data_IF_885106112976
#
_entry.id   IF_885106112976
#
_cell.length_a   1.000
_cell.length_b   1.000
_cell.length_c   1.000
_cell.angle_alpha   90.00
_cell.angle_beta   90.00
_cell.angle_gamma   90.00
#
_symmetry.space_group_name_H-M   'P 1'
#
loop_
_entity.id
_entity.type
_entity.pdbx_description
1 polymer ?
#
# COMPACT_ATOMS: atom_id res chain seq x y z
N UNK A 1 8.58 33.50 -8.13
CA UNK A 1 7.69 32.76 -7.43
C UNK A 1 6.41 33.32 -6.58
N UNK A 2 5.42 33.50 -6.70
CA UNK A 2 4.80 34.15 -4.82
C UNK A 2 5.29 34.20 -3.97
N UNK A 3 5.79 34.27 -2.70
CA UNK A 3 5.97 33.77 -1.48
C UNK A 3 4.93 32.51 -1.24
N UNK A 4 3.91 32.79 -1.12
CA UNK A 4 2.82 32.37 -0.92
C UNK A 4 2.77 30.89 -1.53
N UNK A 5 2.63 30.65 -2.76
CA UNK A 5 3.32 29.54 -3.42
C UNK A 5 4.15 28.43 -3.24
N UNK A 6 5.28 28.71 -2.77
CA UNK A 6 6.38 27.94 -2.36
C UNK A 6 6.29 27.09 -1.37
N UNK A 7 5.45 28.41 0.15
CA UNK A 7 4.97 27.77 1.55
C UNK A 7 4.02 26.43 1.46
N UNK A 8 3.15 26.89 0.17
CA UNK A 8 1.83 25.80 0.08
C UNK A 8 2.63 24.46 -0.33
N UNK A 9 3.93 24.29 -1.26
CA UNK A 9 4.30 23.26 -1.85
C UNK A 9 5.51 23.18 -0.96
N UNK A 10 6.13 23.76 0.31
CA UNK A 10 6.65 22.48 1.05
C UNK A 10 5.52 22.26 2.26
N UNK A 11 4.49 22.45 2.25
CA UNK A 11 3.30 22.24 3.12
C UNK A 11 3.11 20.53 2.71
N UNK A 12 3.06 21.02 1.01
CA UNK A 12 1.98 19.46 0.53
C UNK A 12 3.21 18.65 0.28
N UNK A 13 4.45 18.54 0.27
CA UNK A 13 5.17 17.78 0.52
C UNK A 13 5.73 17.07 1.92
N UNK A 14 5.42 18.12 3.05
CA UNK A 14 5.53 17.80 3.96
C UNK A 14 4.59 16.75 4.49
N UNK A 15 3.38 16.88 4.41
CA UNK A 15 1.69 15.68 4.35
C UNK A 15 2.17 14.73 3.50
N UNK A 16 3.12 15.03 2.00
CA UNK A 16 2.72 13.67 1.66
C UNK A 16 3.69 12.80 2.60
N UNK A 17 5.21 12.89 3.10
CA UNK A 17 5.80 12.37 3.88
C UNK A 17 5.71 12.01 5.01
N UNK A 18 4.61 12.43 5.94
CA UNK A 18 3.78 12.49 7.15
C UNK A 18 2.92 11.22 6.56
N UNK A 19 1.98 10.98 5.41
CA UNK A 19 0.92 10.34 5.35
C UNK A 19 2.09 9.07 4.53
N UNK A 20 2.85 9.39 3.76
CA UNK A 20 3.83 7.64 3.77
C UNK A 20 4.22 7.45 5.30
N UNK A 21 4.68 8.23 5.48
CA UNK A 21 5.36 7.15 7.22
C UNK A 21 4.00 6.82 8.12
N UNK A 22 3.01 7.43 8.05
CA UNK A 22 1.48 7.02 8.90
C UNK A 22 1.47 6.13 7.54
N UNK A 23 1.23 5.45 6.47
CA UNK A 23 0.38 4.93 5.80
C UNK A 23 1.90 3.65 6.65
N UNK A 24 3.35 3.41 6.23
CA UNK A 24 3.92 2.89 6.76
C UNK A 24 3.69 2.19 8.17
N UNK A 25 3.70 2.77 8.66
CA UNK A 25 2.79 1.99 10.14
C UNK A 25 1.67 1.68 10.07
N UNK A 26 0.59 2.07 9.70
CA UNK A 26 -0.68 1.15 9.53
C UNK A 26 -0.31 0.29 8.87
N UNK A 27 -0.09 -0.12 7.34
CA UNK A 27 0.17 -0.93 6.70
C UNK A 27 1.20 -2.28 6.89
N UNK A 28 1.80 -1.71 8.04
CA UNK A 28 2.89 -2.94 8.65
C UNK A 28 2.30 -4.61 8.80
N UNK A 29 0.71 -4.50 9.19
CA UNK A 29 0.32 -5.20 9.89
C UNK A 29 -0.15 -6.53 8.22
N UNK A 30 0.00 -5.67 7.56
CA UNK A 30 -0.87 -6.28 6.16
C UNK A 30 0.22 -7.48 5.71
N UNK A 31 1.80 -7.22 6.05
CA UNK A 31 3.02 -8.00 5.81
C UNK A 31 3.57 -8.85 7.15
N UNK A 32 3.47 -8.65 7.74
CA UNK A 32 3.82 -9.23 9.20
C UNK A 32 2.95 -9.82 10.43
N UNK A 33 1.79 -9.55 10.13
CA UNK A 33 0.80 -10.18 11.40
C UNK A 33 0.45 -11.72 11.02
N UNK A 34 0.72 -12.64 10.23
CA UNK A 34 0.50 -13.32 9.74
C UNK A 34 1.48 -14.07 9.99
N UNK A 35 2.70 -13.98 9.51
CA UNK A 35 4.39 -14.25 9.67
C UNK A 35 4.24 -14.43 11.26
N UNK A 36 4.08 -13.59 12.08
CA UNK A 36 4.02 -13.01 13.62
C UNK A 36 3.36 -14.07 14.50
N UNK A 37 1.78 -14.44 13.82
CA UNK A 37 1.32 -14.93 14.20
C UNK A 37 1.09 -16.40 14.07
N UNK A 38 1.44 -16.86 13.12
CA UNK A 38 1.59 -18.76 12.93
C UNK A 38 3.18 -18.82 13.46
N UNK A 39 4.04 -17.32 14.25
CA UNK A 39 5.40 -17.42 14.80
C UNK A 39 6.57 -17.87 14.04
N UNK A 40 6.44 -17.99 12.82
CA UNK A 40 7.47 -18.07 11.71
C UNK A 40 8.71 -16.88 12.32
N UNK A 41 7.94 -15.52 11.91
CA UNK A 41 9.27 -14.78 12.66
C UNK A 41 8.58 -14.43 13.56
N UNK A 42 10.16 -13.69 14.79
CA UNK A 42 10.03 -12.66 16.07
C UNK A 42 9.40 -11.40 15.63
N UNK A 43 8.35 -10.76 16.63
CA UNK A 43 7.93 -9.76 15.77
C UNK A 43 9.35 -8.45 15.59
N UNK A 44 10.26 -8.55 16.35
CA UNK A 44 11.18 -7.38 16.02
C UNK A 44 11.86 -7.52 14.37
N UNK A 45 12.08 -9.29 14.45
CA UNK A 45 12.86 -9.48 13.37
C UNK A 45 11.98 -9.39 11.84
N UNK A 46 11.07 -9.52 12.32
CA UNK A 46 9.87 -9.29 11.55
C UNK A 46 9.18 -7.51 10.38
N UNK A 47 9.58 -6.71 11.68
CA UNK A 47 9.60 -5.54 11.35
C UNK A 47 10.77 -4.88 10.85
N UNK A 48 11.85 -5.14 11.03
CA UNK A 48 13.14 -5.03 10.23
C UNK A 48 13.00 -5.78 9.23
N UNK A 49 12.93 -6.56 8.60
CA UNK A 49 12.78 -7.57 7.63
C UNK A 49 11.97 -6.32 6.28
N UNK A 50 10.58 -6.60 6.62
CA UNK A 50 8.85 -5.95 6.45
C UNK A 50 9.86 -3.86 5.98
N UNK A 51 10.66 -3.43 7.14
CA UNK A 51 11.15 -2.07 6.79
C UNK A 51 11.78 -1.90 5.65
N UNK A 52 12.64 -2.98 5.40
CA UNK A 52 13.90 -3.46 4.30
C UNK A 52 13.47 -3.66 3.30
N UNK A 53 12.59 -4.47 3.02
CA UNK A 53 12.18 -4.81 2.04
C UNK A 53 10.74 -3.82 1.19
N UNK A 54 10.22 -3.04 1.99
CA UNK A 54 9.51 -2.14 1.52
C UNK A 54 10.51 -0.68 1.32
N UNK A 55 11.55 -0.61 1.70
CA UNK A 55 12.64 0.12 1.31
C UNK A 55 12.85 -0.33 0.05
N UNK A 56 13.55 -1.19 0.10
CA UNK A 56 13.72 -1.83 -1.87
C UNK A 56 12.79 -2.51 -2.85
N UNK A 57 11.59 -1.98 -2.21
CA UNK A 57 10.19 -2.20 -3.02
C UNK A 57 9.92 -1.19 -3.91
N UNK A 58 10.05 0.16 -2.94
CA UNK A 58 9.90 1.65 -3.69
C UNK A 58 10.57 2.00 -4.32
N UNK A 59 11.69 1.21 -4.61
CA UNK A 59 12.67 1.57 -5.68
C UNK A 59 12.85 1.20 -7.41
N UNK A 60 11.49 0.37 -7.37
CA UNK A 60 11.49 -0.85 -7.71
C UNK A 60 10.66 0.05 -9.74
N UNK A 61 9.72 1.03 -9.45
CA UNK A 61 9.12 1.67 -9.97
C UNK A 61 8.59 2.70 -9.91
N UNK A 62 8.05 3.76 -10.47
CA UNK A 62 6.74 4.79 -10.57
C UNK A 62 5.59 4.95 -11.74
N UNK A 63 5.43 3.77 -11.98
CA UNK A 63 4.27 3.12 -12.40
C UNK A 63 2.78 4.11 -12.02
N UNK A 64 2.68 3.05 -11.07
CA UNK A 64 1.52 3.56 -9.40
C UNK A 64 1.65 5.22 -10.25
N UNK A 65 2.70 6.02 -9.27
CA UNK A 65 3.13 7.16 -9.00
C UNK A 65 2.31 7.93 -10.34
N UNK A 66 3.00 7.64 -11.73
CA UNK A 66 1.99 8.35 -12.98
C UNK A 66 0.32 8.49 -12.79
N UNK A 67 -0.14 7.41 -12.64
CA UNK A 67 -1.70 7.09 -12.23
C UNK A 67 -2.23 8.10 -11.54
N UNK A 68 -1.75 7.94 -10.10
CA UNK A 68 -1.74 8.73 -9.14
C UNK A 68 -1.96 10.14 -9.57
N UNK A 69 -0.11 10.60 -10.66
CA UNK A 69 -0.38 12.15 -10.00
C UNK A 69 -0.83 12.77 -11.40
N UNK A 70 -0.85 12.34 -12.10
CA UNK A 70 -1.53 12.34 -14.10
C UNK A 70 -2.69 11.71 -14.39
N UNK A 71 -3.09 10.58 -13.99
CA UNK A 71 -4.41 10.28 -14.43
C UNK A 71 -6.05 10.20 -13.61
N UNK A 72 -6.12 10.97 -12.80
CA UNK A 72 -6.93 11.49 -11.44
C UNK A 72 -7.71 12.47 -11.80
N UNK A 73 -6.93 13.82 -11.86
CA UNK A 73 -7.45 15.18 -11.61
C UNK A 73 -6.32 15.93 -12.76
N UNK A 74 -7.23 16.17 -13.59
CA UNK A 74 -6.81 17.48 -14.25
C UNK A 74 -5.70 18.36 -13.46
N UNK A 75 -4.51 18.90 -14.20
CA UNK A 75 -3.62 20.11 -13.22
C UNK A 75 -4.08 21.22 -13.44
N UNK A 76 -4.12 22.15 -12.30
CA UNK A 76 -5.05 23.71 -12.18
C UNK A 76 -3.76 24.43 -10.94
N UNK A 77 -4.09 25.63 -11.50
CA UNK A 77 -3.37 26.64 -10.67
C UNK A 77 -4.03 26.38 -8.76
N UNK A 78 -4.94 26.14 -8.60
CA UNK A 78 -5.38 25.57 -7.12
C UNK A 78 -4.56 24.25 -6.72
N UNK A 79 -4.26 23.75 -7.20
CA UNK A 79 -3.63 22.04 -7.22
C UNK A 79 -3.19 21.82 -5.78
N UNK A 80 -2.11 22.75 -5.62
CA UNK A 80 -1.29 22.76 -3.87
C UNK A 80 -2.57 22.61 -3.07
N UNK A 81 -3.39 23.04 -2.72
CA UNK A 81 -4.63 23.49 -1.64
C UNK A 81 -5.02 22.11 -1.61
N UNK A 82 -5.86 21.86 -2.80
CA UNK A 82 -6.26 20.19 -3.13
C UNK A 82 -5.79 19.04 -2.58
N UNK A 83 -4.62 19.13 -3.36
CA UNK A 83 -3.54 18.18 -3.09
C UNK A 83 -3.41 18.37 -0.93
N UNK A 84 -2.93 19.23 -0.43
CA UNK A 84 -2.73 19.55 0.55
C UNK A 84 -4.48 19.36 1.74
N UNK A 85 -5.12 19.92 1.56
CA UNK A 85 -6.03 18.73 1.64
C UNK A 85 -6.67 17.51 1.98
N UNK A 86 -6.63 17.15 0.75
CA UNK A 86 -6.64 15.40 0.28
C UNK A 86 -5.36 14.32 1.09
N UNK A 87 -4.58 15.26 1.50
CA UNK A 87 -3.75 14.45 2.06
C UNK A 87 -3.94 14.67 3.98
N UNK A 88 -4.83 15.56 4.49
CA UNK A 88 -4.85 15.88 5.52
C UNK A 88 -6.17 14.77 5.95
N UNK A 89 -7.07 15.20 4.92
CA UNK A 89 -8.38 14.08 5.53
C UNK A 89 -7.85 12.23 4.83
N UNK A 90 -7.12 12.24 4.29
CA UNK A 90 -6.42 10.71 4.34
C UNK A 90 -5.43 10.68 5.54
N UNK A 91 -4.64 11.46 5.89
CA UNK A 91 -4.10 11.13 7.41
C UNK A 91 -4.46 11.07 8.76
N UNK A 92 -6.04 12.00 8.69
CA UNK A 92 -7.16 12.25 9.68
C UNK A 92 -7.60 10.95 9.98
N UNK A 93 -8.01 10.06 8.54
CA UNK A 93 -8.99 9.14 8.37
C UNK A 93 -7.85 7.79 8.82
N UNK A 94 -6.76 7.51 8.40
CA UNK A 94 -5.47 6.85 9.01
C UNK A 94 -5.24 7.05 10.40
N UNK A 95 -5.46 7.81 11.00
CA UNK A 95 -4.88 8.13 12.05
C UNK A 95 -6.09 7.31 13.41
N UNK A 96 -7.16 7.77 12.58
CA UNK A 96 -8.43 7.43 13.34
C UNK A 96 -8.64 6.03 13.12
N UNK A 97 -8.58 5.34 12.36
CA UNK A 97 -8.76 3.97 12.15
C UNK A 97 -7.52 3.46 13.11
N UNK A 98 -6.77 3.61 13.02
CA UNK A 98 -5.47 3.16 13.91
C UNK A 98 -5.60 3.41 15.25
N UNK A 99 -5.68 4.42 15.60
CA UNK A 99 -6.38 4.89 16.77
C UNK A 99 -7.65 3.77 17.60
N UNK A 100 -8.67 3.41 16.75
CA UNK A 100 -9.75 2.58 16.74
C UNK A 100 -9.41 0.86 16.54
N UNK A 101 -8.09 0.56 16.45
CA UNK A 101 -7.57 -0.49 15.64
C UNK A 101 -7.86 -1.04 14.21
N UNK A 102 -9.06 -0.20 13.66
CA UNK A 102 -9.14 -0.93 12.47
C UNK A 102 -8.55 -1.01 11.44
N UNK A 103 -8.38 -2.45 10.65
CA UNK A 103 -7.33 -2.40 9.70
C UNK A 103 -8.08 -1.78 8.34
N UNK A 104 -7.56 -0.54 7.72
CA UNK A 104 -8.38 0.14 6.68
C UNK A 104 -7.38 0.39 5.60
N UNK A 105 -7.49 1.07 4.11
CA UNK A 105 -7.47 0.98 3.13
C UNK A 105 -6.35 2.49 3.07
N UNK A 106 -5.05 2.88 3.22
CA UNK A 106 -4.74 4.06 3.01
C UNK A 106 -4.89 4.40 1.48
N UNK A 107 -5.02 3.91 0.98
CA UNK A 107 -5.38 3.61 -0.86
C UNK A 107 -6.53 4.07 -1.27
N UNK A 108 -7.49 3.59 -0.43
CA UNK A 108 -9.16 4.47 -0.22
C UNK A 108 -8.78 5.85 -0.04
N UNK A 109 -8.32 5.98 1.51
CA UNK A 109 -8.41 7.36 2.21
C UNK A 109 -7.69 8.19 1.09
N UNK A 110 -6.24 8.16 0.68
CA UNK A 110 -6.08 8.85 -0.58
C UNK A 110 -6.64 8.68 -1.48
N UNK A 111 -6.71 8.20 -2.72
CA UNK A 111 -8.04 8.48 -3.57
C UNK A 111 -8.98 9.44 -3.52
N UNK A 112 -10.12 9.07 -2.12
CA UNK A 112 -11.11 9.37 -1.57
C UNK A 112 -11.15 11.03 -1.27
N UNK A 113 -9.74 11.00 -0.42
CA UNK A 113 -9.38 12.54 -0.27
C UNK A 113 -8.81 13.19 -1.50
N UNK A 114 -8.58 12.64 -2.53
CA UNK A 114 -7.81 13.49 -3.92
C UNK A 114 -9.31 13.92 -4.81
N UNK A 115 -10.09 12.73 -4.75
CA UNK A 115 -11.58 13.09 -5.41
C UNK A 115 -12.48 13.91 -4.73
N UNK A 116 -12.59 13.49 -3.36
CA UNK A 116 -13.17 14.61 -2.51
C UNK A 116 -12.63 16.13 -2.55
N UNK A 117 -11.61 15.95 -2.20
CA UNK A 117 -11.28 17.76 -2.62
C UNK A 117 -11.20 18.41 -3.77
N UNK A 118 -11.07 17.67 -5.02
CA UNK A 118 -11.01 17.77 -6.24
C UNK A 118 -13.03 18.30 -6.64
N UNK A 119 -13.70 17.86 -6.37
CA UNK A 119 -14.70 18.13 -6.43
C UNK A 119 -15.66 19.36 -5.64
N UNK A 120 -15.09 19.45 -4.24
CA UNK A 120 -15.34 20.20 -3.15
C UNK A 120 -14.54 21.56 -3.65
N UNK A 121 -13.14 21.68 -4.14
CA UNK A 121 -12.49 23.08 -5.05
C UNK A 121 -13.43 23.51 -6.23
N UNK A 122 -13.72 22.20 -7.21
CA UNK A 122 -13.65 22.60 -8.82
C UNK A 122 -14.71 21.85 -9.29
N UNK A 123 -15.51 20.62 -8.44
CA UNK A 123 -16.25 20.38 -9.38
C UNK A 123 -16.22 18.95 -9.94
N UNK A 124 -17.12 18.48 -10.17
CA UNK A 124 -16.70 17.05 -11.09
C UNK A 124 -16.26 16.83 -12.26
N UNK A 125 -15.92 18.29 -12.94
CA UNK A 125 -15.76 18.31 -14.51
C UNK A 125 -13.91 18.62 -13.93
N UNK A 126 -13.17 18.41 -13.38
CA UNK A 126 -11.93 18.03 -13.07
C UNK A 126 -11.37 16.55 -12.86
N UNK A 127 -12.36 15.78 -13.23
CA UNK A 127 -12.13 14.32 -12.61
C UNK A 127 -11.99 13.58 -14.17
N UNK A 128 -11.00 12.82 -14.19
CA UNK A 128 -10.77 12.11 -15.16
C UNK A 128 -11.40 10.47 -15.54
N UNK A 129 -12.74 10.58 -15.86
CA UNK A 129 -13.28 9.62 -15.67
C UNK A 129 -12.47 8.00 -15.72
N UNK A 130 -12.20 7.89 -17.38
CA UNK A 130 -11.72 6.35 -18.03
C UNK A 130 -10.30 6.24 -16.91
N UNK A 131 -9.34 7.35 -16.37
CA UNK A 131 -8.05 7.24 -15.59
C UNK A 131 -8.67 6.45 -14.21
N UNK A 132 -9.78 6.96 -13.49
CA UNK A 132 -10.42 7.01 -12.67
C UNK A 132 -10.95 5.34 -12.40
N UNK A 133 -12.04 5.19 -13.52
CA UNK A 133 -12.54 3.87 -13.86
C UNK A 133 -11.49 2.75 -13.96
N UNK A 134 -10.95 3.16 -15.36
CA UNK A 134 -10.37 1.68 -15.67
C UNK A 134 -8.79 1.22 -14.91
N UNK A 135 -7.66 2.51 -14.17
CA UNK A 135 -6.66 2.52 -13.43
C UNK A 135 -7.15 2.44 -12.08
N UNK A 136 -7.85 2.93 -11.40
CA UNK A 136 -8.41 2.86 -9.71
C UNK A 136 -9.91 1.99 -9.30
N UNK A 137 -10.49 2.81 -10.00
CA UNK A 137 -12.09 1.90 -8.93
C UNK A 137 -11.89 -0.07 -9.98
N UNK A 138 -11.22 -0.41 -11.21
CA UNK A 138 -11.26 -1.43 -11.57
C UNK A 138 -10.33 -2.63 -10.83
N UNK A 139 -9.12 -1.82 -10.40
CA UNK A 139 -8.66 -2.31 -9.46
C UNK A 139 -8.14 -3.03 -8.26
N UNK A 140 -8.96 -1.78 -7.29
CA UNK A 140 -9.50 -1.69 -6.15
C UNK A 140 -10.64 -2.39 -5.89
N UNK A 141 -11.81 -3.25 -7.13
CA UNK A 141 -12.86 -3.64 -7.09
C UNK A 141 -12.09 -5.07 -7.35
N UNK A 142 -11.60 -5.61 -8.42
CA UNK A 142 -11.14 -6.72 -8.95
C UNK A 142 -9.93 -7.74 -8.37
N UNK A 143 -8.98 -7.07 -7.22
CA UNK A 143 -7.77 -7.46 -6.58
C UNK A 143 -8.37 -8.00 -5.56
N UNK A 144 -9.30 -7.88 -4.61
CA UNK A 144 -9.41 -8.54 -3.36
C UNK A 144 -10.05 -9.97 -4.13
N UNK A 145 -10.74 -9.66 -5.35
CA UNK A 145 -11.97 -11.07 -5.82
C UNK A 145 -10.66 -11.75 -6.59
N UNK A 146 -9.61 -11.16 -7.23
CA UNK A 146 -8.59 -11.99 -7.19
C UNK A 146 -7.76 -13.12 -6.11
N UNK A 147 -7.31 -12.01 -5.30
CA UNK A 147 -7.11 -12.63 -3.63
C UNK A 147 -7.61 -13.67 -3.19
N UNK A 148 -8.72 -13.43 -3.06
CA UNK A 148 -9.86 -14.72 -2.59
C UNK A 148 -9.68 -15.98 -3.54
N UNK A 149 -9.84 -15.45 -5.05
CA UNK A 149 -10.20 -17.04 -6.28
C UNK A 149 -8.82 -17.32 -6.17
N UNK A 150 -7.77 -16.51 -6.36
CA UNK A 150 -5.91 -17.49 -6.05
C UNK A 150 -5.54 -17.54 -5.04
N UNK A 151 -5.89 -17.18 -3.88
CA UNK A 151 -6.04 -17.81 -2.54
C UNK A 151 -5.83 -19.42 -2.70
N UNK A 152 -7.36 -19.32 -2.89
CA UNK A 152 -8.01 -20.90 -2.51
C UNK A 152 -7.59 -22.14 -4.13
N UNK A 153 -7.10 -21.38 -5.06
CA UNK A 153 -6.78 -21.71 -6.07
C UNK A 153 -5.40 -22.34 -5.56
N UNK A 154 -4.68 -21.43 -5.09
CA UNK A 154 -3.54 -21.79 -4.85
C UNK A 154 -3.32 -22.85 -3.52
N UNK A 155 -4.53 -22.75 -2.54
CA UNK A 155 -4.53 -24.03 -1.46
C UNK A 155 -4.44 -25.42 -1.91
N UNK A 156 -5.36 -25.21 -2.96
CA UNK A 156 -5.90 -26.29 -3.52
C UNK A 156 -5.25 -27.05 -4.16
N UNK A 157 -3.93 -26.46 -4.68
CA UNK A 157 -2.66 -26.66 -5.45
C UNK A 157 -1.98 -27.10 -4.12
N UNK A 158 -1.57 -26.52 -3.43
CA UNK A 158 -0.84 -26.80 -1.70
C UNK A 158 -0.85 -28.47 -1.42
N UNK A 159 -3.01 -28.11 -1.10
CA UNK A 159 -3.06 -29.91 -0.35
C UNK A 159 -3.21 -30.94 -1.17
N UNK A 160 -3.52 -30.75 -2.54
CA UNK A 160 -3.52 -31.72 -3.48
C UNK A 160 -1.46 -32.51 -3.70
N UNK A 161 -0.73 -31.27 -3.50
CA UNK A 161 0.69 -31.65 -4.01
C UNK A 161 1.07 -32.34 -2.63
N UNK A 162 0.55 -31.80 -1.25
CA UNK A 162 1.06 -32.35 -0.20
C UNK A 162 0.30 -33.07 0.70
N UNK A 163 -0.84 -33.94 0.04
CA UNK A 163 -1.87 -34.65 0.93
C UNK A 163 -1.45 -35.85 1.25
N UNK A 164 0.08 -36.42 0.80
CA UNK A 164 0.40 -37.44 1.81
C UNK A 164 1.64 -37.39 2.86
N UNK A 165 1.92 -36.03 2.75
CA UNK A 165 2.75 -34.97 3.45
C UNK A 165 2.35 -35.10 5.15
N UNK A 166 3.55 -35.32 6.32
CA UNK A 166 2.92 -35.19 7.63
C UNK A 166 3.21 -33.76 8.37
N UNK A 167 1.92 -33.64 8.48
CA UNK A 167 1.54 -32.45 9.10
C UNK A 167 2.33 -31.88 9.40
N UNK A 168 3.24 -32.16 10.92
CA UNK A 168 4.59 -31.68 11.30
C UNK A 168 5.48 -30.91 10.18
N UNK A 169 5.95 -32.35 9.53
CA UNK A 169 6.98 -32.07 8.73
C UNK A 169 6.04 -30.66 8.01
N UNK A 170 5.43 -30.44 7.07
CA UNK A 170 4.70 -29.84 5.76
C UNK A 170 4.84 -28.48 7.05
N UNK A 171 3.90 -28.15 8.04
CA UNK A 171 4.17 -27.15 8.94
C UNK A 171 5.30 -26.26 9.17
N UNK A 172 6.64 -27.57 9.79
CA UNK A 172 7.70 -26.76 9.89
C UNK A 172 8.67 -26.24 8.27
N UNK A 173 8.71 -27.26 7.30
CA UNK A 173 9.14 -26.39 6.29
C UNK A 173 8.40 -25.18 5.42
N UNK A 174 6.57 -25.17 5.61
CA UNK A 174 5.97 -23.76 5.48
C UNK A 174 6.56 -22.50 6.43
N UNK A 175 6.57 -23.37 7.31
CA UNK A 175 7.28 -21.85 8.58
C UNK A 175 8.63 -21.04 8.25
N UNK A 176 9.57 -21.99 7.46
CA UNK A 176 10.10 -21.56 6.31
C UNK A 176 10.43 -20.66 5.59
N UNK A 177 9.09 -21.14 4.52
CA UNK A 177 8.79 -20.99 3.61
C UNK A 177 8.11 -19.27 3.31
N UNK A 178 7.51 -19.55 4.69
CA UNK A 178 6.08 -18.58 5.25
C UNK A 178 7.11 -17.04 4.73
N UNK A 179 8.82 -17.23 5.79
CA UNK A 179 9.23 -15.77 5.82
C UNK A 179 10.01 -15.28 4.41
N UNK A 180 10.06 -15.93 3.52
CA UNK A 180 10.08 -15.42 2.24
C UNK A 180 8.92 -14.79 1.59
N UNK A 181 7.87 -15.67 1.62
CA UNK A 181 6.44 -14.66 0.91
C UNK A 181 5.96 -13.82 2.02
N UNK A 182 6.28 -13.30 3.38
CA UNK A 182 6.07 -11.99 4.22
C UNK A 182 7.31 -10.97 3.80
N UNK A 183 8.61 -11.76 3.25
CA UNK A 183 9.26 -10.52 2.68
C UNK A 183 8.44 -10.12 1.18
N UNK A 184 7.91 -10.89 0.44
CA UNK A 184 8.06 -10.76 -0.73
C UNK A 184 6.47 -9.75 -0.58
N UNK A 185 5.51 -9.94 0.33
CA UNK A 185 4.15 -9.35 0.41
C UNK A 185 5.13 -7.65 1.44
N UNK A 186 6.10 -7.43 1.82
CA UNK A 186 6.39 -6.14 2.14
C UNK A 186 7.35 -5.41 0.92
N UNK A 187 7.76 -6.64 0.19
CA UNK A 187 8.18 -5.68 -1.14
C UNK A 187 7.50 -5.12 -2.02
N UNK A 188 6.25 -5.96 -2.13
CA UNK A 188 5.00 -6.20 -3.44
C UNK A 188 4.53 -4.65 -2.59
N UNK A 189 4.35 -4.63 -0.91
CA UNK A 189 3.76 -3.15 -0.46
C UNK A 189 4.06 -2.09 -0.86
N UNK A 190 5.75 -2.09 -0.56
CA UNK A 190 6.48 -0.95 -1.02
C UNK A 190 6.76 -0.33 -2.31
N UNK A 191 6.69 -1.45 -3.81
CA UNK A 191 6.38 -0.84 -5.14
C UNK A 191 5.04 -0.72 -5.17
N UNK A 192 3.75 -0.51 -4.45
CA UNK A 192 3.20 -0.24 -4.75
C UNK A 192 2.51 0.98 -4.28
N UNK A 193 3.21 1.33 -2.41
CA UNK A 193 1.95 2.24 -1.86
C UNK A 193 2.96 3.10 -1.64
N UNK A 194 4.55 2.99 -1.60
CA UNK A 194 5.58 4.36 -1.73
C UNK A 194 5.39 5.09 -2.70
N UNK A 195 4.60 4.49 -3.92
CA UNK A 195 4.37 5.27 -5.50
C UNK A 195 3.47 6.13 -5.43
N UNK A 196 2.13 6.08 -4.49
CA UNK A 196 1.12 6.92 -4.45
C UNK A 196 1.41 8.15 -3.77
N UNK A 197 2.68 8.07 -3.11
CA UNK A 197 3.29 9.44 -2.29
C UNK A 197 4.27 10.38 -3.33
N UNK A 198 4.88 9.12 -3.98
CA UNK A 198 5.42 9.89 -5.14
C UNK A 198 5.09 10.44 -6.56
N UNK A 199 3.72 9.82 -6.67
CA UNK A 199 3.16 10.69 -7.77
C UNK A 199 1.94 12.03 -6.92
N UNK A 200 1.71 11.70 -5.31
CA UNK A 200 1.58 13.19 -4.96
C UNK A 200 2.32 14.19 -4.69
N UNK A 201 3.58 13.85 -4.53
CA UNK A 201 4.49 15.06 -4.78
C UNK A 201 4.95 15.22 -6.21
N UNK A 202 5.45 14.44 -6.48
CA UNK A 202 5.76 14.69 -7.82
C UNK A 202 4.64 15.40 -9.17
N UNK A 203 3.24 15.63 -8.72
CA UNK A 203 2.44 16.14 -9.27
C UNK A 203 1.89 17.84 -8.23
N UNK A 204 2.33 17.66 -7.39
CA UNK A 204 2.61 19.01 -6.60
C UNK A 204 3.99 19.92 -7.01
N UNK A 205 5.11 19.36 -7.52
CA UNK A 205 5.99 19.71 -8.14
C UNK A 205 6.01 20.09 -9.49
N UNK A 206 5.59 18.97 -9.97
CA UNK A 206 4.39 19.91 -12.07
C UNK A 206 3.89 21.19 -11.77
N UNK A 207 2.48 20.97 -10.93
CA UNK A 207 1.76 21.93 -10.58
C UNK A 207 2.26 23.28 -10.56
N UNK A 208 3.56 23.17 -9.67
CA UNK A 208 4.37 24.09 -8.41
C UNK A 208 5.44 24.52 -10.33
N UNK A 209 4.78 24.26 -11.07
CA UNK A 209 5.99 24.68 -12.34
C UNK A 209 7.79 24.35 -12.14
N UNK A 210 8.17 23.67 -10.93
CA UNK A 210 9.20 23.15 -10.74
C UNK A 210 9.49 22.13 -11.91
N UNK A 211 8.75 21.20 -12.25
CA UNK A 211 9.15 20.29 -12.84
C UNK A 211 8.68 20.40 -14.37
N UNK A 212 8.92 20.06 -15.29
CA UNK A 212 8.44 20.60 -16.68
C UNK A 212 7.78 19.82 -17.07
N UNK A 213 7.81 18.03 -16.74
CA UNK A 213 6.94 17.13 -17.12
C UNK A 213 7.02 15.94 -15.83
N UNK A 214 6.01 15.16 -16.02
CA UNK A 214 5.46 14.45 -15.00
C UNK A 214 7.01 13.08 -15.11
N UNK A 215 7.81 13.49 -14.47
CA UNK A 215 8.64 12.84 -14.27
C UNK A 215 9.22 12.45 -13.03
N UNK A 216 9.20 11.55 -11.85
CA UNK A 216 9.55 11.14 -10.82
C UNK A 216 10.78 11.63 -10.38
N UNK A 217 11.10 12.50 -9.75
CA UNK A 217 12.87 12.45 -9.87
C UNK A 217 13.35 11.73 -8.33
N UNK A 218 14.79 11.17 -8.75
CA UNK A 218 15.03 10.07 -7.49
C UNK A 218 15.17 10.40 -6.12
N UNK A 219 15.80 11.86 -5.93
CA UNK A 219 15.11 12.50 -4.16
C UNK A 219 13.45 12.15 -3.86
N UNK A 220 12.59 12.06 -4.35
CA UNK A 220 10.90 11.87 -4.26
C UNK A 220 10.85 10.00 -3.65
N UNK A 221 11.48 9.66 -5.15
CA UNK A 221 11.87 8.11 -4.74
C UNK A 221 12.08 7.67 -3.35
N UNK A 222 13.41 8.07 -2.90
CA UNK A 222 14.48 8.13 -1.77
C UNK A 222 13.32 8.61 -0.86
N UNK A 223 12.96 9.50 -0.76
CA UNK A 223 12.00 10.43 0.31
C UNK A 223 10.98 9.47 1.05
N UNK A 224 10.14 9.19 -0.44
CA UNK A 224 8.77 8.08 -0.20
C UNK A 224 9.16 6.53 0.09
N UNK A 225 10.57 5.62 -0.56
CA UNK A 225 11.00 4.68 0.26
C UNK A 225 11.42 5.32 1.49
N UNK A 226 12.06 6.17 2.08
CA UNK A 226 12.23 6.31 3.22
C UNK A 226 11.43 6.39 4.32
N UNK A 227 10.66 7.21 4.05
CA UNK A 227 9.03 7.66 4.99
C UNK A 227 8.30 6.57 5.23
N UNK A 228 8.02 5.61 3.97
CA UNK A 228 7.28 4.48 4.61
C UNK A 228 8.35 3.17 4.94
N UNK A 229 9.49 3.05 5.19
CA UNK A 229 10.50 2.07 5.60
C UNK A 229 9.98 2.58 6.49
N UNK A 230 10.61 4.15 7.90
CA UNK A 230 10.79 4.01 8.65
C UNK A 230 9.35 4.29 9.47
N UNK A 231 8.15 4.60 9.16
CA UNK A 231 6.71 3.88 9.36
C UNK A 231 6.62 2.63 9.41
N UNK A 232 7.11 2.07 8.79
CA UNK A 232 7.00 0.65 8.98
C UNK A 232 7.75 -0.06 10.15
N UNK A 233 9.25 0.51 10.65
CA UNK A 233 10.16 0.49 11.72
C UNK A 233 9.31 0.84 12.78
N UNK A 234 8.29 1.97 12.83
CA UNK A 234 8.03 2.27 14.01
C UNK A 234 6.63 1.21 14.20
N UNK A 235 6.25 0.66 13.72
CA UNK A 235 5.42 -0.87 13.65
C UNK A 235 4.11 -0.76 13.58
N UNK A 236 3.07 -0.55 14.15
CA UNK A 236 1.60 -0.47 14.11
C UNK A 236 0.72 -1.68 15.09
N UNK A 237 1.39 -1.69 16.41
CA UNK A 237 0.71 -2.51 17.22
C UNK A 237 -0.36 -2.57 17.36
N UNK A 238 -1.42 -1.90 17.77
CA UNK A 238 -2.79 -1.75 17.32
C UNK A 238 -3.70 -2.55 16.47
N UNK A 239 -2.96 -2.19 14.95
CA UNK A 239 -3.62 -2.92 14.02
C UNK A 239 -3.02 -4.78 14.01
N UNK A 240 -1.70 -4.90 13.95
CA UNK A 240 -1.35 -6.09 13.84
C UNK A 240 -2.00 -7.30 15.14
N UNK A 241 -2.62 -6.11 16.31
CA UNK A 241 -3.25 -7.41 17.51
C UNK A 241 -4.15 -7.69 16.78
N UNK A 242 -5.03 -6.68 16.32
CA UNK A 242 -6.92 -7.21 15.86
C UNK A 242 -6.08 -7.77 14.50
N UNK A 243 -5.17 -7.68 13.30
CA UNK A 243 -4.98 -8.53 12.42
C UNK A 243 -4.85 -10.06 12.87
N UNK A 244 -3.82 -10.27 13.93
CA UNK A 244 -3.32 -11.60 13.87
C UNK A 244 -4.01 -12.42 15.07
N UNK A 245 -4.94 -11.69 16.00
CA UNK A 245 -5.37 -12.41 16.89
C UNK A 245 -7.36 -12.71 16.89
N UNK A 246 -7.56 -11.81 15.63
CA UNK A 246 -9.39 -11.61 15.56
C UNK A 246 -10.10 -11.92 14.69
N UNK A 247 -9.11 -12.36 13.26
CA UNK A 247 -9.52 -12.57 11.87
C UNK A 247 -9.59 -14.03 11.61
N UNK A 248 -8.66 -14.45 11.64
CA UNK A 248 -8.29 -15.94 11.23
C UNK A 248 -7.13 -17.23 12.22
N UNK A 249 -7.37 -17.82 13.10
CA UNK A 249 -5.83 -18.64 13.30
C UNK A 249 -5.30 -19.37 12.20
N UNK A 250 -4.31 -18.98 11.76
CA UNK A 250 -3.43 -19.25 10.40
C UNK A 250 -2.58 -20.53 11.01
N UNK A 251 -2.65 -21.14 10.04
CA UNK A 251 -0.85 -22.31 9.60
C UNK A 251 -0.14 -21.64 8.88
N UNK A 252 1.27 -21.88 9.31
CA UNK A 252 2.17 -21.02 8.32
C UNK A 252 2.15 -21.78 7.11
N UNK A 253 1.37 -22.66 6.69
CA UNK A 253 0.81 -23.12 5.06
C UNK A 253 -0.22 -22.12 4.53
N UNK A 254 -1.14 -21.87 5.60
CA UNK A 254 -2.26 -20.55 5.07
C UNK A 254 -1.34 -19.35 5.11
N UNK A 255 -0.81 -18.70 5.80
CA UNK A 255 0.11 -17.39 5.97
C UNK A 255 0.97 -17.99 4.41
N UNK A 256 1.89 -18.92 4.04
CA UNK A 256 2.53 -18.45 3.10
C UNK A 256 1.75 -18.79 1.82
N UNK A 257 0.49 -19.33 1.81
CA UNK A 257 -0.25 -18.81 0.68
C UNK A 257 -0.82 -17.93 0.32
N UNK A 258 -1.43 -17.06 1.33
CA UNK A 258 -2.04 -15.25 1.36
C UNK A 258 -0.87 -14.40 0.99
N UNK A 259 0.40 -14.57 2.35
CA UNK A 259 0.98 -13.77 1.68
C UNK A 259 1.82 -13.82 0.18
N UNK A 260 1.40 -15.04 -0.69
CA UNK A 260 2.13 -14.97 -1.76
C UNK A 260 1.25 -14.84 -2.89
N UNK A 261 -0.09 -15.15 -2.63
CA UNK A 261 -1.47 -14.35 -3.69
C UNK A 261 -1.14 -13.14 -3.14
N UNK A 262 -1.53 -12.40 -2.49
CA UNK A 262 -1.74 -11.12 -2.30
C UNK A 262 -0.11 -10.87 -2.76
N UNK A 263 1.15 -10.77 -2.74
CA UNK A 263 2.20 -10.31 -3.16
C UNK A 263 2.46 -10.32 -4.62
N UNK A 264 1.73 -11.58 -5.49
CA UNK A 264 1.98 -11.42 -6.66
C UNK A 264 0.93 -10.90 -6.94
N UNK A 265 -0.26 -10.67 -6.47
CA UNK A 265 -1.20 -9.50 -7.27
C UNK A 265 -0.81 -7.86 -7.25
N UNK A 266 -0.57 -7.65 -6.01
CA UNK A 266 -0.05 -6.05 -5.67
C UNK A 266 1.09 -5.81 -6.88
N UNK A 267 2.31 -6.45 -6.28
CA UNK A 267 3.50 -7.02 -7.65
C UNK A 267 2.69 -6.68 -8.99
N UNK A 268 2.01 -7.58 -9.69
CA UNK A 268 1.43 -7.26 -10.79
C UNK A 268 0.76 -6.13 -11.45
N UNK A 269 -0.10 -5.69 -10.35
CA UNK A 269 -0.82 -4.50 -10.61
C UNK A 269 0.15 -3.34 -10.61
N UNK A 270 0.86 -3.55 -9.62
CA UNK A 270 1.86 -2.22 -9.38
C UNK A 270 2.83 -2.27 -11.01
N UNK A 271 3.31 -3.29 -11.51
CA UNK A 271 3.74 -3.24 -12.99
C UNK A 271 2.68 -2.45 -14.08
N UNK A 272 1.61 -2.78 -13.60
CA UNK A 272 0.40 -1.85 -14.47
C UNK A 272 0.23 -0.62 -13.88
N UNK A 273 0.73 -0.07 -13.33
CA UNK A 273 0.43 1.33 -12.88
C UNK A 273 -0.63 1.10 -12.27
N UNK A 274 -1.09 0.34 -11.45
CA UNK A 274 -2.33 0.10 -11.19
C UNK A 274 -2.47 0.17 -9.39
N UNK A 275 -2.57 1.30 -9.08
CA UNK A 275 -2.78 1.37 -7.40
C UNK A 275 -3.83 0.30 -6.79
N UNK A 276 -3.84 -0.29 -5.61
CA UNK A 276 -4.51 -1.16 -5.13
C UNK A 276 -4.47 -0.92 -3.86
N UNK A 277 -5.52 -1.94 -3.05
CA UNK A 277 -5.31 -1.68 -1.32
C UNK A 277 -4.88 -2.87 -1.31
N UNK A 278 -3.81 -3.03 -0.41
CA UNK A 278 -3.13 -3.81 -0.14
C UNK A 278 -3.84 -4.80 1.08
N UNK A 279 -4.09 -3.84 2.06
CA UNK A 279 -5.54 -4.42 3.19
C UNK A 279 -6.29 -5.17 2.55
N UNK A 280 -6.83 -4.73 1.47
CA UNK A 280 -8.11 -5.94 0.99
C UNK A 280 -7.39 -6.41 0.20
N UNK A 281 -6.41 -7.00 -0.38
CA UNK A 281 -5.64 -8.31 -0.81
C UNK A 281 -5.16 -8.89 0.04
N UNK A 282 -4.39 -8.52 1.02
CA UNK A 282 -4.15 -9.30 1.99
C UNK A 282 -5.28 -10.24 2.38
N UNK A 283 -6.30 -9.16 2.54
CA UNK A 283 -7.32 -9.61 3.62
C UNK A 283 -8.41 -11.15 3.16
N UNK A 284 -8.65 -9.99 1.78
CA UNK A 284 -9.20 -11.41 0.86
C UNK A 284 -8.69 -12.79 0.58
N UNK A 285 -6.99 -12.65 0.30
CA UNK A 285 -6.47 -14.07 -0.12
C UNK A 285 -6.59 -14.69 1.46
N UNK A 286 -6.37 -14.14 2.39
CA UNK A 286 -6.64 -14.81 3.98
C UNK A 286 -7.85 -15.62 4.22
N UNK A 287 -8.95 -14.84 3.96
CA UNK A 287 -10.67 -15.52 3.47
C UNK A 287 -10.31 -16.66 2.48
N UNK A 288 -9.75 -16.78 1.37
CA UNK A 288 -9.40 -17.93 0.49
C UNK A 288 -8.89 -19.25 0.44
N UNK A 289 -7.74 -18.69 1.67
CA UNK A 289 -7.03 -19.51 2.25
C UNK A 289 -7.82 -20.65 3.10
#
# INVERSE_FOLDING_TARGET
MPEGFTAILVAVLGLAVLFDYINGFHDTANAIATSVSTRALRPQWAIAMSATANFVGALTGTAVAKTIGSGLITPQSEGGLVVAAALIGAIVWNLLTWRLGIPSSSSHALIGGLLGASAAAIGFGAWQVDGIVGKVLFPLVSSPIAGFAIGFALMVVIFNLFRRAHPKTMNDRFRRLQVLSAAYMAFSHGSNDAQKTMGVMTLALVSAGILPEFKVPLWVIILAASAISLGTAAGGWRIIRTMGTKVVKLDPVHGFAAETTAATIITGASLLGMPVSTTHVISSAILGV
#
